data_IF_068303286263
#
_entry.id   IF_068303286263
#
_cell.length_a   1.000
_cell.length_b   1.000
_cell.length_c   1.000
_cell.angle_alpha   90.00
_cell.angle_beta   90.00
_cell.angle_gamma   90.00
#
_symmetry.space_group_name_H-M   'P 1'
#
loop_
_entity.id
_entity.type
_entity.pdbx_description
1 polymer ?
#
# COMPACT_ATOMS: atom_id res chain seq x y z
N UNK A 1 -13.73 -3.79 -3.11
CA UNK A 1 -13.36 -3.80 -2.16
C UNK A 1 -12.23 -5.16 -1.68
N UNK A 2 -11.46 -5.00 -1.79
CA UNK A 2 -10.16 -5.84 -1.85
C UNK A 2 -9.77 -5.66 0.31
N UNK A 3 -9.88 -4.61 0.39
CA UNK A 3 -9.16 -4.30 1.53
C UNK A 3 -10.02 -3.52 3.33
N UNK A 4 -11.33 -2.48 2.33
CA UNK A 4 -12.40 -1.84 3.46
C UNK A 4 -13.78 -2.16 2.55
N UNK A 5 -14.71 -2.06 3.22
CA UNK A 5 -16.23 -2.30 3.17
C UNK A 5 -16.65 -3.68 3.02
N UNK A 6 -17.71 -4.18 2.76
CA UNK A 6 -18.33 -5.57 3.08
C UNK A 6 -17.57 -6.70 2.35
N UNK A 7 -16.83 -5.82 0.93
CA UNK A 7 -16.36 -7.48 0.54
C UNK A 7 -14.98 -7.62 1.45
N UNK A 8 -14.17 -6.51 1.81
CA UNK A 8 -13.32 -6.69 3.03
C UNK A 8 -13.50 -7.65 3.87
N UNK A 9 -14.56 -6.96 4.62
CA UNK A 9 -14.98 -8.07 5.86
C UNK A 9 -15.15 -9.32 5.38
N UNK A 10 -15.75 -9.54 4.10
CA UNK A 10 -16.02 -10.60 4.05
C UNK A 10 -14.41 -11.57 3.56
N UNK A 11 -13.53 -10.94 3.16
CA UNK A 11 -12.27 -11.47 2.63
C UNK A 11 -11.26 -11.60 3.92
N UNK A 12 -11.33 -10.89 5.02
CA UNK A 12 -10.81 -10.53 6.22
C UNK A 12 -11.18 -11.94 7.27
N UNK A 13 -12.51 -11.74 7.32
CA UNK A 13 -13.13 -13.45 7.90
C UNK A 13 -12.73 -14.72 7.14
N UNK A 14 -12.33 -14.72 5.96
CA UNK A 14 -11.87 -16.02 5.36
C UNK A 14 -10.02 -16.07 5.43
N UNK A 15 -9.25 -14.64 5.51
CA UNK A 15 -7.69 -14.88 5.61
C UNK A 15 -7.62 -15.18 7.02
N UNK A 16 -8.10 -14.34 7.98
CA UNK A 16 -7.51 -14.33 9.35
C UNK A 16 -7.38 -16.01 9.78
N UNK A 17 -8.46 -17.04 9.98
CA UNK A 17 -7.85 -18.20 10.30
C UNK A 17 -7.16 -19.18 9.36
N UNK A 18 -6.80 -18.52 8.52
CA UNK A 18 -5.13 -19.01 7.11
C UNK A 18 -4.05 -18.47 8.47
N UNK A 19 -3.93 -17.20 8.71
CA UNK A 19 -2.85 -16.73 9.24
C UNK A 19 -2.85 -16.70 10.69
N UNK A 20 -3.79 -17.24 11.08
CA UNK A 20 -3.80 -17.93 12.76
C UNK A 20 -2.61 -19.43 12.92
N UNK A 21 -2.86 -20.61 11.72
CA UNK A 21 -2.22 -21.58 11.44
C UNK A 21 -1.21 -20.79 10.73
N UNK A 22 -0.69 -20.28 10.32
CA UNK A 22 0.43 -19.79 9.53
C UNK A 22 1.62 -18.92 10.98
N UNK A 23 0.71 -18.53 11.81
CA UNK A 23 1.28 -18.12 12.81
C UNK A 23 2.04 -18.91 14.18
N UNK A 24 0.85 -20.03 14.43
CA UNK A 24 0.97 -21.33 15.19
C UNK A 24 2.09 -21.69 14.48
N UNK A 25 2.24 -22.34 13.21
CA UNK A 25 3.44 -22.90 12.65
C UNK A 25 4.31 -22.03 12.94
N UNK A 26 4.57 -20.83 12.56
CA UNK A 26 6.07 -20.14 12.73
C UNK A 26 6.37 -20.44 14.50
N UNK A 27 5.36 -20.21 15.16
CA UNK A 27 5.57 -20.34 16.67
C UNK A 27 6.79 -21.41 16.90
N UNK A 28 5.73 -22.41 16.33
CA UNK A 28 6.38 -23.61 16.72
C UNK A 28 7.31 -24.55 16.07
N UNK A 29 7.73 -24.27 14.91
CA UNK A 29 8.52 -24.80 14.04
C UNK A 29 10.12 -23.60 13.57
N UNK A 30 9.61 -22.16 13.61
CA UNK A 30 10.69 -21.23 13.35
C UNK A 30 10.66 -20.11 14.07
N UNK A 31 10.64 -19.85 15.62
CA UNK A 31 10.18 -18.74 15.95
C UNK A 31 11.11 -17.77 16.24
N UNK A 32 11.83 -17.75 15.25
CA UNK A 32 13.34 -16.59 15.20
C UNK A 32 13.21 -16.23 13.84
N UNK A 33 12.40 -16.80 12.67
CA UNK A 33 12.30 -16.45 11.00
C UNK A 33 11.83 -14.93 11.22
N UNK A 34 11.94 -14.23 10.04
CA UNK A 34 11.26 -12.99 9.35
C UNK A 34 10.44 -13.65 8.43
N UNK A 35 9.23 -12.72 8.89
CA UNK A 35 8.16 -13.04 7.96
C UNK A 35 7.73 -11.87 7.33
N UNK A 36 7.77 -11.69 6.25
CA UNK A 36 7.48 -10.73 4.88
C UNK A 36 6.11 -11.05 4.28
N UNK A 37 5.29 -10.25 4.79
CA UNK A 37 4.32 -10.60 4.38
C UNK A 37 3.91 -9.83 3.18
N UNK A 38 3.11 -9.98 1.89
CA UNK A 38 2.84 -9.28 0.89
C UNK A 38 1.55 -9.70 0.60
N UNK A 39 0.63 -10.50 1.33
CA UNK A 39 -1.35 -10.65 1.49
C UNK A 39 -1.80 -9.98 2.28
N UNK A 40 -2.74 -9.60 1.24
CA UNK A 40 -4.07 -8.70 1.63
C UNK A 40 -5.20 -9.50 1.93
N UNK A 41 -5.85 -9.10 2.93
CA UNK A 41 -5.87 -7.70 3.42
C UNK A 41 -4.46 -7.19 4.60
N UNK A 42 -3.77 -6.44 4.30
CA UNK A 42 -2.21 -6.63 5.16
C UNK A 42 -2.32 -6.22 6.50
N UNK A 43 -2.96 -4.92 6.62
CA UNK A 43 -2.95 -4.55 7.91
C UNK A 43 -3.62 -5.95 8.85
N UNK A 44 -4.80 -6.70 8.29
CA UNK A 44 -5.43 -7.46 9.12
C UNK A 44 -4.61 -8.65 9.11
N UNK A 45 -3.39 -9.26 8.06
CA UNK A 45 -2.61 -10.05 7.88
C UNK A 45 -1.67 -10.17 9.27
N UNK A 46 -1.11 -8.88 8.96
CA UNK A 46 0.27 -8.53 10.30
C UNK A 46 -0.53 -8.63 11.37
N UNK A 47 -1.67 -7.80 11.64
CA UNK A 47 -2.26 -7.84 13.37
C UNK A 47 -2.71 -9.17 13.69
N UNK A 48 -3.11 -9.94 13.01
CA UNK A 48 -3.28 -11.47 12.89
C UNK A 48 -2.07 -12.20 13.35
N UNK A 49 -0.48 -12.35 12.49
CA UNK A 49 0.30 -12.86 13.24
C UNK A 49 0.73 -12.13 14.65
N UNK A 50 0.69 -10.85 14.67
CA UNK A 50 1.05 -10.65 16.27
C UNK A 50 0.00 -10.84 17.26
N UNK A 51 -1.31 -11.36 16.68
CA UNK A 51 -2.19 -11.63 17.94
C UNK A 51 -2.05 -13.04 18.33
N UNK A 52 -1.65 -13.91 17.76
CA UNK A 52 -1.34 -15.32 17.55
C UNK A 52 0.18 -15.71 18.38
N UNK A 53 1.04 -14.38 18.12
CA UNK A 53 2.30 -15.11 18.09
C UNK A 53 3.14 -13.27 18.23
N UNK A 54 3.06 -12.84 19.68
CA UNK A 54 3.22 -11.55 20.37
C UNK A 54 4.95 -11.04 19.65
N UNK A 55 5.47 -12.06 19.63
CA UNK A 55 7.23 -12.39 19.48
C UNK A 55 7.39 -12.42 18.25
N UNK A 56 6.69 -12.19 17.61
CA UNK A 56 6.87 -12.47 15.94
C UNK A 56 7.74 -11.37 15.36
N UNK A 57 8.64 -11.57 14.58
CA UNK A 57 9.20 -11.04 13.60
C UNK A 57 8.43 -10.80 12.48
N UNK A 58 7.81 -9.81 12.05
CA UNK A 58 6.74 -10.11 10.97
C UNK A 58 6.68 -8.66 10.47
N UNK A 59 6.52 -8.29 9.28
CA UNK A 59 6.16 -6.82 8.77
C UNK A 59 5.22 -7.10 7.31
N UNK A 60 4.77 -6.11 6.85
CA UNK A 60 3.96 -6.39 5.62
C UNK A 60 4.78 -4.96 4.57
N UNK A 61 5.27 -5.58 3.44
CA UNK A 61 5.70 -4.68 2.28
C UNK A 61 3.99 -4.57 1.37
N UNK A 62 3.78 -2.93 1.05
CA UNK A 62 3.25 -2.69 -0.05
C UNK A 62 3.99 -1.79 -1.44
N UNK A 63 3.57 -1.70 -2.30
CA UNK A 63 4.18 -1.42 -3.53
C UNK A 63 3.96 0.18 -3.43
N UNK A 64 2.18 0.43 -2.94
CA UNK A 64 1.32 1.60 -3.62
C UNK A 64 2.01 2.84 -3.55
N UNK A 65 2.77 2.81 -2.03
CA UNK A 65 3.71 4.35 -2.15
C UNK A 65 4.24 4.51 -3.14
N UNK A 66 4.91 3.30 -3.33
CA UNK A 66 5.83 3.34 -5.09
C UNK A 66 5.69 4.22 -5.85
N UNK A 67 4.23 3.86 -6.36
CA UNK A 67 3.40 4.19 -7.40
C UNK A 67 3.60 5.92 -7.07
N UNK A 68 2.77 6.17 -6.09
CA UNK A 68 2.82 7.68 -5.78
C UNK A 68 4.20 8.11 -5.65
N UNK A 69 5.07 8.08 -5.16
CA UNK A 69 6.73 8.45 -5.23
C UNK A 69 7.07 8.96 -7.01
N UNK A 70 6.49 7.49 -7.72
CA UNK A 70 6.52 7.05 -9.20
C UNK A 70 5.96 8.91 -9.58
N UNK A 71 4.85 8.67 -9.60
CA UNK A 71 3.62 9.82 -10.06
C UNK A 71 4.77 11.60 -9.12
N UNK A 72 4.90 11.71 -8.52
CA UNK A 72 5.93 12.79 -7.46
C UNK A 72 6.60 12.94 -8.66
N UNK A 73 7.57 12.34 -9.19
CA UNK A 73 8.70 12.17 -9.93
C UNK A 73 8.65 12.93 -11.27
N UNK A 74 7.11 12.07 -12.11
CA UNK A 74 6.89 12.53 -13.22
C UNK A 74 6.67 13.69 -12.85
N UNK A 75 5.55 13.84 -12.21
CA UNK A 75 5.12 15.68 -12.04
C UNK A 75 5.89 16.50 -12.09
N UNK A 76 6.73 16.06 -11.18
CA UNK A 76 8.21 16.72 -10.89
C UNK A 76 9.47 17.44 -12.19
N UNK A 77 9.36 15.82 -13.12
CA UNK A 77 10.00 16.21 -14.00
C UNK A 77 9.48 17.27 -15.05
N UNK A 78 7.79 17.37 -15.25
CA UNK A 78 6.97 17.85 -15.86
C UNK A 78 6.85 19.52 -15.95
N UNK A 79 6.80 19.79 -14.36
CA UNK A 79 6.51 20.71 -14.21
C UNK A 79 7.79 21.89 -13.56
N UNK A 80 9.04 20.95 -13.43
CA UNK A 80 10.48 21.83 -13.00
C UNK A 80 11.06 21.63 -14.30
N UNK A 81 10.59 21.12 -15.42
CA UNK A 81 11.83 20.91 -16.91
C UNK A 81 12.79 19.67 -16.29
N UNK A 82 12.37 18.77 -15.28
CA UNK A 82 13.67 18.04 -15.08
C UNK A 82 13.66 16.63 -15.62
N UNK A 83 14.81 15.93 -15.47
CA UNK A 83 14.67 14.16 -16.07
C UNK A 83 15.47 13.36 -15.51
N UNK A 84 14.78 12.11 -15.76
CA UNK A 84 15.38 11.30 -15.12
C UNK A 84 15.22 11.04 -13.51
N UNK A 85 13.99 11.68 -12.55
CA UNK A 85 14.60 11.38 -11.91
C UNK A 85 13.90 9.97 -11.27
N UNK A 86 14.59 9.22 -10.28
CA UNK A 86 13.91 7.90 -10.06
C UNK A 86 12.91 8.55 -8.82
N UNK A 87 12.05 7.07 -8.66
CA UNK A 87 11.12 7.33 -7.43
C UNK A 87 11.92 7.39 -6.28
N UNK A 88 13.12 6.51 -5.51
CA UNK A 88 13.69 6.63 -4.87
C UNK A 88 14.27 7.96 -4.18
N UNK A 89 14.66 8.92 -5.57
CA UNK A 89 15.11 10.24 -5.54
C UNK A 89 13.82 11.15 -4.14
N UNK A 90 12.63 10.81 -4.60
CA UNK A 90 11.55 11.59 -3.66
C UNK A 90 11.59 10.66 -2.56
N UNK A 91 12.18 11.77 -1.35
CA UNK A 91 11.83 11.68 0.04
C UNK A 91 10.43 11.78 0.40
N UNK A 92 9.97 10.78 0.93
CA UNK A 92 8.30 11.25 1.43
C UNK A 92 8.17 10.96 2.94
N UNK A 93 7.21 11.71 4.12
CA UNK A 93 6.84 11.13 5.59
C UNK A 93 6.04 10.02 4.87
N UNK A 94 5.71 9.22 5.15
CA UNK A 94 4.55 7.58 5.15
C UNK A 94 3.65 7.88 6.28
N UNK A 95 2.38 7.79 6.63
CA UNK A 95 1.75 7.79 7.59
C UNK A 95 0.35 7.55 7.15
N UNK A 96 -0.38 6.21 8.08
CA UNK A 96 -1.14 5.72 7.80
C UNK A 96 -2.14 4.42 7.76
N UNK A 97 -2.77 3.94 7.37
CA UNK A 97 -2.85 2.77 6.80
C UNK A 97 -2.61 1.90 5.53
N UNK A 98 -2.50 0.43 5.72
CA UNK A 98 -2.49 0.09 4.25
C UNK A 98 -3.38 0.40 2.80
N UNK A 99 -2.85 1.00 2.17
CA UNK A 99 -3.77 1.29 0.54
C UNK A 99 -4.89 2.41 1.40
N UNK A 100 -4.31 3.34 2.47
CA UNK A 100 -5.06 4.55 2.95
C UNK A 100 -4.14 5.23 3.00
N UNK A 101 -2.79 5.27 3.11
CA UNK A 101 -1.41 6.26 3.47
C UNK A 101 -1.36 7.28 2.58
N UNK A 102 -0.71 8.15 3.46
CA UNK A 102 -0.84 9.93 2.70
C UNK A 102 0.77 9.85 3.20
N UNK A 103 0.99 11.28 2.59
CA UNK A 103 2.49 11.97 2.38
C UNK A 103 1.74 13.50 3.52
N UNK A 104 2.67 13.85 4.56
CA UNK A 104 2.48 15.40 5.19
C UNK A 104 3.61 15.80 4.28
N UNK A 105 4.58 15.62 3.56
CA UNK A 105 6.02 15.98 3.43
C UNK A 105 6.38 15.29 2.26
N UNK A 106 6.78 15.64 1.48
CA UNK A 106 7.85 15.00 0.20
C UNK A 106 8.41 16.26 -0.39
N UNK A 107 9.81 15.30 -0.75
CA UNK A 107 10.40 16.91 -1.54
C UNK A 107 11.82 15.75 -2.26
N UNK A 108 12.02 16.50 -3.36
CA UNK A 108 13.20 16.23 -4.62
C UNK A 108 14.45 17.30 -4.04
N UNK A 109 15.46 16.49 -3.93
CA UNK A 109 16.59 17.32 -3.46
C UNK A 109 16.96 18.92 -2.91
N UNK A 110 15.65 18.67 -1.60
CA UNK A 110 15.34 19.91 -1.16
C UNK A 110 14.38 20.77 -1.49
N UNK A 111 14.18 20.41 -2.83
CA UNK A 111 12.51 21.31 -3.66
C UNK A 111 11.47 20.82 -2.81
N UNK A 112 10.78 21.42 -1.89
CA UNK A 112 9.29 21.15 -1.60
C UNK A 112 8.32 20.66 -2.81
N UNK A 113 7.51 19.48 -3.17
CA UNK A 113 7.27 18.85 -3.99
C UNK A 113 5.70 19.55 -3.94
N UNK A 114 5.27 19.83 -2.63
CA UNK A 114 3.52 20.15 -2.37
C UNK A 114 3.26 21.52 -3.18
N UNK A 115 3.95 22.12 -3.57
CA UNK A 115 3.49 23.36 -4.28
C UNK A 115 3.34 22.77 -5.63
N UNK A 116 4.42 22.14 -6.48
CA UNK A 116 4.57 21.48 -7.98
C UNK A 116 3.25 20.84 -7.93
N UNK A 117 2.57 19.57 -6.88
CA UNK A 117 1.44 18.90 -7.32
C UNK A 117 0.18 19.73 -7.16
N UNK A 118 0.47 20.37 -6.25
CA UNK A 118 -0.84 21.87 -6.13
C UNK A 118 -0.58 22.28 -7.75
N UNK A 119 -0.21 23.23 -8.00
CA UNK A 119 -0.15 23.62 -9.31
C UNK A 119 -0.46 22.62 -10.47
N UNK A 120 -0.25 21.32 -10.44
CA UNK A 120 -0.40 20.63 -11.12
C UNK A 120 -2.18 20.03 -11.02
N UNK A 121 -2.37 19.87 -9.93
CA UNK A 121 -3.90 19.72 -9.82
C UNK A 121 -4.38 20.66 -10.36
N UNK A 122 -3.95 21.70 -10.24
CA UNK A 122 -5.40 23.65 -10.80
C UNK A 122 -5.30 23.23 -12.02
N UNK A 123 -4.50 22.82 -12.70
CA UNK A 123 -4.16 22.93 -14.15
C UNK A 123 -4.79 21.37 -14.89
N UNK A 124 -4.58 20.55 -14.14
CA UNK A 124 -5.34 19.27 -14.70
C UNK A 124 -6.16 18.41 -13.96
N UNK A 125 -6.75 18.62 -13.12
CA UNK A 125 -8.17 17.88 -12.09
C UNK A 125 -8.57 17.25 -12.99
N UNK A 126 -9.11 18.20 -14.11
CA UNK A 126 -10.17 16.96 -15.24
C UNK A 126 -9.26 15.86 -16.12
N UNK A 127 -8.13 16.29 -16.22
CA UNK A 127 -7.53 14.96 -17.30
C UNK A 127 -6.67 14.10 -16.47
N UNK A 128 -6.54 14.50 -15.50
CA UNK A 128 -5.49 13.66 -14.59
C UNK A 128 -4.24 13.19 -15.17
N UNK A 129 -3.38 12.49 -14.66
CA UNK A 129 -2.15 12.21 -15.00
C UNK A 129 -2.21 10.47 -15.67
N UNK A 130 -2.20 10.69 -16.37
CA UNK A 130 -2.18 9.23 -17.49
C UNK A 130 -0.79 8.98 -17.92
N UNK A 131 -0.36 7.81 -18.51
CA UNK A 131 1.06 7.45 -18.90
C UNK A 131 -0.31 6.90 -20.48
N UNK A 132 0.20 7.03 -22.41
CA UNK A 132 -0.44 7.30 -22.82
C UNK A 132 -0.58 5.60 -23.38
N UNK A 133 0.28 4.63 -23.21
CA UNK A 133 0.03 3.38 -23.50
C UNK A 133 -0.13 2.67 -22.29
N UNK A 134 -0.74 3.20 -20.78
CA UNK A 134 -0.65 2.15 -19.86
C UNK A 134 -2.17 3.37 -19.31
N UNK A 135 -2.92 3.74 -19.36
CA UNK A 135 -3.95 4.51 -19.37
C UNK A 135 -5.32 3.11 -18.51
N UNK A 136 -6.25 4.02 -17.92
CA UNK A 136 -7.62 3.72 -17.30
C UNK A 136 -8.03 3.05 -18.56
N UNK A 137 -8.26 2.78 -19.21
CA UNK A 137 -9.21 2.61 -20.49
C UNK A 137 -8.49 1.31 -21.25
N UNK A 138 -7.37 0.71 -21.04
CA UNK A 138 -6.57 0.01 -21.20
C UNK A 138 -5.90 -0.84 -20.24
N UNK A 139 -6.25 -0.79 -18.90
CA UNK A 139 -5.17 -1.24 -18.29
C UNK A 139 -6.05 -1.12 -17.04
N UNK A 140 -6.30 -2.71 -16.48
CA UNK A 140 -7.16 -2.55 -15.22
C UNK A 140 -6.71 -2.35 -13.99
N UNK A 141 -5.30 -2.13 -14.12
CA UNK A 141 -4.47 -1.66 -12.62
C UNK A 141 -4.17 0.14 -13.06
N UNK A 142 -4.07 0.84 -13.78
CA UNK A 142 -4.31 1.92 -14.20
C UNK A 142 -4.76 2.97 -13.96
N UNK A 143 -4.62 3.87 -13.76
CA UNK A 143 -6.01 5.56 -13.06
C UNK A 143 -5.09 6.54 -13.79
N UNK A 144 -6.07 7.24 -13.56
CA UNK A 144 -6.50 8.75 -14.14
C UNK A 144 -5.32 10.05 -12.82
N UNK A 145 -5.29 9.13 -11.63
CA UNK A 145 -5.21 9.78 -10.37
C UNK A 145 -5.80 10.84 -9.49
N UNK A 146 -6.90 11.01 -10.26
CA UNK A 146 -8.20 11.92 -10.01
C UNK A 146 -8.55 11.65 -8.75
N UNK A 147 -9.05 10.75 -7.87
CA UNK A 147 -8.85 10.83 -6.72
C UNK A 147 -8.36 10.97 -5.83
N UNK A 148 -6.96 10.84 -6.15
CA UNK A 148 -5.95 11.56 -5.45
C UNK A 148 -5.61 12.66 -5.16
N UNK A 149 -6.28 13.70 -6.16
CA UNK A 149 -6.36 14.69 -6.72
C UNK A 149 -7.21 15.52 -5.60
N UNK A 150 -8.32 14.81 -6.14
CA UNK A 150 -10.00 15.47 -5.36
C UNK A 150 -8.95 15.46 -3.30
N UNK A 151 -8.81 14.32 -3.14
CA UNK A 151 -8.05 14.04 -1.63
C UNK A 151 -7.17 14.90 -1.00
N UNK A 152 -6.07 15.36 -2.22
CA UNK A 152 -5.47 16.63 -1.85
C UNK A 152 -5.89 17.90 -1.58
N UNK A 153 -6.85 18.43 -2.58
CA UNK A 153 -7.66 19.65 -2.30
C UNK A 153 -8.97 19.39 -1.56
N UNK A 154 -8.85 18.13 -0.49
CA UNK A 154 -10.33 18.34 0.40
C UNK A 154 -9.02 18.22 1.91
N UNK A 155 -8.49 17.61 1.73
CA UNK A 155 -7.79 17.10 3.02
C UNK A 155 -6.08 17.99 2.90
N UNK A 156 -5.34 18.45 1.99
CA UNK A 156 -4.30 19.22 1.97
C UNK A 156 -2.65 18.27 1.82
N UNK A 157 -3.10 17.02 1.73
CA UNK A 157 -2.38 16.19 2.47
C UNK A 157 -2.68 15.41 0.69
N UNK A 158 -1.27 14.80 0.41
CA UNK A 158 -0.82 13.61 -0.86
C UNK A 158 -1.44 12.42 -0.63
N UNK A 159 -2.52 11.95 -0.62
CA UNK A 159 -3.50 9.87 -0.30
C UNK A 159 -1.82 9.47 -1.61
N UNK A 160 -1.71 8.11 -0.54
CA UNK A 160 -0.36 7.76 -1.42
C UNK A 160 -0.66 5.90 -1.53
N UNK A 161 -2.01 5.72 -2.10
CA UNK A 161 -2.34 5.16 -2.47
C UNK A 161 -2.49 5.07 -3.98
N UNK A 162 -3.15 3.65 -5.01
CA UNK A 162 -4.23 3.58 -6.00
C UNK A 162 -5.29 4.29 -5.75
N UNK A 163 -5.72 4.69 -6.90
CA UNK A 163 -6.98 5.91 -6.91
C UNK A 163 -8.33 4.54 -6.94
N UNK A 164 -8.09 3.42 -6.87
CA UNK A 164 -8.98 2.34 -6.55
C UNK A 164 -9.35 1.78 -5.38
N UNK A 165 -7.64 1.92 -4.52
CA UNK A 165 -7.80 1.32 -3.67
C UNK A 165 -8.17 2.34 -2.16
N UNK A 166 -8.13 3.58 -2.66
CA UNK A 166 -8.00 5.24 -1.99
C UNK A 166 -10.31 5.22 -2.20
N UNK A 167 -10.41 4.87 -2.97
CA UNK A 167 -12.21 4.78 -3.38
C UNK A 167 -12.54 3.39 -2.41
N UNK A 168 -11.86 2.92 -1.78
CA UNK A 168 -12.72 1.63 -1.22
C UNK A 168 -13.23 2.71 0.30
N UNK A 169 -12.13 3.44 0.66
CA UNK A 169 -12.57 3.68 2.07
C UNK A 169 -13.17 4.95 1.63
N UNK A 170 -13.86 5.45 1.14
CA UNK A 170 -14.76 6.76 0.23
C UNK A 170 -15.81 6.05 -0.41
N UNK A 171 -16.71 4.60 -0.53
CA UNK A 171 -17.13 4.27 -0.82
C UNK A 171 -18.21 4.90 -1.72
N UNK A 172 -19.13 6.22 -0.56
CA UNK A 172 -20.43 6.48 -1.21
C UNK A 172 -19.87 7.57 -2.17
N UNK A 173 -18.69 8.07 -1.86
CA UNK A 173 -17.90 9.33 -2.87
C UNK A 173 -17.88 8.74 -4.68
N UNK A 174 -17.06 7.95 -4.08
CA UNK A 174 -16.21 7.04 -5.48
C UNK A 174 -16.84 5.90 -6.24
N UNK A 175 -17.32 5.01 -5.81
CA UNK A 175 -18.06 4.14 -5.98
C UNK A 175 -19.35 3.78 -5.73
N UNK A 176 -20.11 4.76 -6.09
CA UNK A 176 -21.56 4.97 -5.99
C UNK A 176 -22.20 3.57 -7.27
N UNK A 177 -21.44 4.19 -8.25
CA UNK A 177 -22.43 3.09 -9.59
C UNK A 177 -20.94 3.28 -10.24
N UNK A 178 -20.60 2.44 -11.29
CA UNK A 178 -20.47 2.10 -12.60
C UNK A 178 -19.80 3.16 -13.75
N UNK A 179 -20.57 4.39 -13.45
CA UNK A 179 -20.90 5.55 -14.16
C UNK A 179 -19.85 6.61 -13.26
N UNK A 180 -20.10 6.67 -12.11
CA UNK A 180 -19.00 7.45 -10.95
C UNK A 180 -17.60 6.57 -10.96
N UNK A 181 -17.54 5.25 -11.22
CA UNK A 181 -15.83 4.88 -10.92
C UNK A 181 -15.37 5.26 -12.74
N UNK A 182 -16.22 5.21 -13.28
CA UNK A 182 -15.69 5.92 -14.76
C UNK A 182 -15.57 7.09 -14.95
N UNK A 183 -16.59 7.95 -14.20
CA UNK A 183 -15.72 9.50 -14.46
C UNK A 183 -14.72 10.39 -13.74
N UNK A 184 -14.28 8.86 -12.35
CA UNK A 184 -12.90 9.33 -11.76
C UNK A 184 -11.57 8.42 -12.64
N UNK A 185 -11.86 7.50 -13.70
CA UNK A 185 -11.13 7.20 -14.36
C UNK A 185 -10.02 6.09 -13.76
N UNK A 186 -10.38 5.43 -13.30
CA UNK A 186 -10.34 4.32 -12.77
C UNK A 186 -10.86 3.17 -13.01
N UNK A 187 -9.81 1.86 -13.15
CA UNK A 187 -10.53 0.26 -12.96
C UNK A 187 -10.77 -0.20 -12.15
N UNK A 188 -11.96 -1.46 -12.77
CA UNK A 188 -12.10 -2.32 -10.80
C UNK A 188 -12.20 -3.66 -11.59
N UNK A 189 -11.50 -4.45 -10.72
CA UNK A 189 -11.36 -6.46 -10.99
C UNK A 189 -12.83 -6.50 -11.00
N UNK A 190 -12.98 -7.21 -11.77
CA UNK A 190 -14.61 -7.63 -11.66
C UNK A 190 -14.10 -9.11 -11.21
N UNK A 191 -15.46 -9.80 -10.51
CA UNK A 191 -15.16 -11.34 -10.49
C UNK A 191 -15.10 -12.14 -11.26
N UNK A 192 -15.38 -11.66 -12.82
CA UNK A 192 -15.03 -12.44 -14.04
C UNK A 192 -13.54 -12.66 -14.07
N UNK A 193 -13.08 -11.37 -14.34
CA UNK A 193 -11.83 -10.70 -14.55
C UNK A 193 -10.51 -11.90 -13.26
N UNK A 194 -11.16 -11.72 -12.26
CA UNK A 194 -10.31 -12.36 -11.29
C UNK A 194 -10.55 -14.04 -11.60
N UNK A 195 -11.64 -14.59 -11.86
CA UNK A 195 -11.80 -16.31 -12.16
C UNK A 195 -11.04 -16.71 -13.44
N UNK A 196 -11.09 -15.51 -14.56
CA UNK A 196 -10.45 -15.76 -15.83
C UNK A 196 -8.75 -16.01 -15.48
N UNK A 197 -8.01 -14.73 -14.57
CA UNK A 197 -6.72 -14.42 -14.22
C UNK A 197 -6.28 -15.93 -13.41
N UNK A 198 -7.43 -16.36 -12.33
CA UNK A 198 -6.66 -17.66 -11.32
C UNK A 198 -6.56 -19.00 -12.78
N UNK A 199 -7.50 -19.14 -13.75
CA UNK A 199 -7.21 -19.93 -14.68
C UNK A 199 -6.10 -19.94 -15.53
N UNK A 200 -5.47 -18.68 -16.01
CA UNK A 200 -4.19 -18.62 -16.60
C UNK A 200 -2.96 -18.98 -15.71
N UNK A 201 -3.29 -18.43 -14.63
CA UNK A 201 -1.99 -18.45 -13.87
C UNK A 201 -2.30 -20.00 -12.94
N UNK A 202 -2.92 -20.57 -12.97
CA UNK A 202 -3.13 -22.44 -12.80
C UNK A 202 -2.40 -23.16 -13.94
N UNK A 203 -3.15 -22.61 -15.41
CA UNK A 203 -2.09 -22.68 -16.64
C UNK A 203 -0.95 -22.73 -16.63
N UNK A 204 -0.75 -21.19 -16.44
CA UNK A 204 0.89 -21.50 -16.43
C UNK A 204 2.01 -21.90 -15.63
N UNK A 205 1.25 -21.76 -14.11
CA UNK A 205 1.66 -22.74 -13.32
C UNK A 205 2.36 -24.23 -13.55
N UNK A 206 1.29 -25.15 -13.85
CA UNK A 206 1.26 -26.35 -14.54
C UNK A 206 2.89 -26.42 -15.73
N UNK A 207 2.87 -25.66 -16.84
CA UNK A 207 3.55 -25.34 -18.22
C UNK A 207 4.45 -24.95 -17.31
N UNK A 208 4.89 -24.11 -16.60
CA UNK A 208 6.46 -24.18 -15.13
C UNK A 208 6.47 -25.10 -14.86
N UNK A 209 5.87 -26.31 -14.16
CA UNK A 209 6.32 -27.16 -13.37
C UNK A 209 6.85 -28.38 -14.16
N UNK A 210 5.50 -28.73 -15.58
CA UNK A 210 5.93 -29.30 -16.62
C UNK A 210 7.46 -29.27 -17.34
N UNK A 211 8.00 -28.03 -17.15
CA UNK A 211 9.64 -27.46 -17.95
C UNK A 211 9.20 -26.91 -19.68
N UNK A 212 7.36 -26.85 -19.51
CA UNK A 212 7.22 -26.38 -20.69
C UNK A 212 7.70 -24.40 -21.47
N UNK A 213 7.11 -24.02 -19.76
CA UNK A 213 7.89 -22.70 -20.20
C UNK A 213 9.13 -22.48 -18.73
N UNK A 214 9.49 -21.49 -19.12
CA UNK A 214 10.69 -21.27 -18.63
C UNK A 214 10.33 -19.95 -17.42
N UNK A 215 10.81 -20.30 -15.99
CA UNK A 215 10.49 -18.46 -15.10
C UNK A 215 11.60 -17.94 -15.69
N UNK A 216 10.93 -16.89 -16.27
CA UNK A 216 11.90 -15.55 -16.91
C UNK A 216 12.69 -14.38 -15.15
N UNK A 217 13.70 -14.38 -15.06
CA UNK A 217 13.80 -13.38 -14.10
C UNK A 217 14.32 -11.68 -14.25
N UNK A 218 12.68 -11.63 -14.25
CA UNK A 218 12.46 -10.01 -14.78
C UNK A 218 12.55 -9.19 -13.21
N UNK A 219 12.97 -8.46 -12.39
CA UNK A 219 12.74 -7.42 -11.33
C UNK A 219 11.64 -7.19 -11.30
N UNK A 220 10.97 -7.35 -10.37
CA UNK A 220 9.61 -6.48 -9.96
C UNK A 220 8.99 -5.41 -9.45
N UNK A 221 10.06 -4.93 -9.62
CA UNK A 221 10.31 -3.37 -8.21
C UNK A 221 9.39 -3.68 -7.04
N UNK A 222 9.74 -4.79 -6.33
CA UNK A 222 9.35 -5.08 -4.77
C UNK A 222 10.55 -4.62 -4.02
N UNK A 223 11.06 -4.33 -2.86
CA UNK A 223 11.98 -4.37 -2.10
C UNK A 223 12.32 -5.14 -1.65
N UNK A 224 11.66 -6.32 -1.65
CA UNK A 224 11.96 -7.91 -0.41
C UNK A 224 13.45 -8.46 -0.19
N UNK A 225 13.83 -8.02 -2.05
CA UNK A 225 15.38 -8.85 -1.39
C UNK A 225 16.52 -7.97 -0.84
N UNK A 226 16.01 -6.23 -0.77
CA UNK A 226 16.83 -5.16 -0.44
C UNK A 226 16.67 -5.10 1.18
N UNK A 227 15.06 -5.44 1.39
CA UNK A 227 14.64 -5.84 2.95
C UNK A 227 15.59 -7.02 3.62
N UNK A 228 15.67 -7.74 2.95
CA UNK A 228 16.86 -9.20 3.32
C UNK A 228 17.96 -9.08 3.53
N UNK A 229 18.07 -8.05 2.98
CA UNK A 229 19.93 -7.91 2.45
C UNK A 229 20.39 -7.19 3.97
N UNK A 230 19.30 -6.08 4.26
CA UNK A 230 19.50 -5.15 5.32
C UNK A 230 19.14 -5.89 7.22
N UNK A 231 18.69 -6.79 6.45
CA UNK A 231 18.54 -7.57 7.30
C UNK A 231 19.16 -8.90 8.23
N UNK A 232 20.19 -9.22 6.89
CA UNK A 232 20.88 -9.85 6.96
C UNK A 232 22.43 -8.39 7.29
N UNK A 233 22.30 -7.60 7.65
CA UNK A 233 23.78 -6.66 7.69
C UNK A 233 24.28 -6.31 6.55
N UNK A 234 24.00 -6.53 5.41
CA UNK A 234 24.96 -6.05 4.16
C UNK A 234 24.49 -4.84 4.07
N UNK A 235 23.43 -4.35 3.97
CA UNK A 235 23.27 -2.89 3.98
C UNK A 235 22.19 -2.14 4.90
N UNK A 236 22.21 -0.90 4.96
CA UNK A 236 20.99 -0.24 5.57
C UNK A 236 19.89 0.40 4.61
N UNK A 237 18.53 0.30 5.00
CA UNK A 237 17.88 0.74 4.05
C UNK A 237 16.75 1.60 5.30
N UNK A 238 15.86 2.92 4.34
CA UNK A 238 15.24 3.17 4.89
C UNK A 238 13.59 3.03 3.91
N UNK A 239 12.54 2.41 4.16
CA UNK A 239 11.42 1.63 3.31
C UNK A 239 9.84 2.27 4.11
N UNK A 240 8.68 2.37 3.69
CA UNK A 240 7.76 1.94 4.06
C UNK A 240 7.35 0.43 4.51
N UNK A 241 6.77 0.68 5.30
CA UNK A 241 6.36 -0.98 6.05
C UNK A 241 4.83 -1.23 7.43
N UNK A 242 4.52 -2.14 7.33
CA UNK A 242 3.16 -2.15 7.84
C UNK A 242 3.46 -3.16 8.83
N UNK A 243 3.72 -2.36 10.09
CA UNK A 243 3.55 -3.08 11.87
C UNK A 243 3.15 -2.39 12.36
N UNK A 244 2.83 -2.95 13.67
CA UNK A 244 2.07 -2.21 14.90
C UNK A 244 2.49 -1.32 15.13
N UNK A 245 1.77 -0.33 15.23
CA UNK A 245 1.88 1.19 16.16
C UNK A 245 2.46 1.34 17.56
N UNK A 246 3.30 -0.07 17.88
CA UNK A 246 3.44 0.48 19.32
C UNK A 246 4.83 1.22 20.07
N UNK A 247 5.49 1.84 19.20
CA UNK A 247 6.62 2.33 18.89
C UNK A 247 5.77 3.80 19.06
N UNK A 248 4.56 4.32 18.70
CA UNK A 248 3.85 5.38 18.52
C UNK A 248 4.34 6.22 17.23
N UNK A 249 4.57 5.33 16.26
CA UNK A 249 4.95 5.94 14.94
C UNK A 249 3.91 7.28 14.65
N UNK A 250 3.04 6.57 14.67
CA UNK A 250 1.40 7.70 14.32
C UNK A 250 0.82 7.90 15.92
N UNK A 251 1.44 8.74 16.69
CA UNK A 251 1.10 8.83 18.42
C UNK A 251 -1.14 9.05 18.36
N UNK A 252 -1.35 9.85 17.73
CA UNK A 252 -2.72 9.80 17.83
C UNK A 252 -3.39 8.66 17.30
N UNK A 253 -2.81 7.68 16.82
CA UNK A 253 -3.64 6.36 16.15
C UNK A 253 -3.43 5.25 17.26
N UNK A 254 -4.40 4.36 17.70
CA UNK A 254 -4.07 3.22 18.79
C UNK A 254 -2.57 2.51 18.38
N UNK A 255 -2.19 2.37 19.35
CA UNK A 255 -0.61 1.26 19.62
C UNK A 255 -1.31 -0.20 18.77
N UNK A 256 -2.04 -0.99 18.88
CA UNK A 256 -2.99 -1.85 18.89
C UNK A 256 -3.10 -1.95 16.83
N UNK A 257 -3.06 -0.61 16.56
CA UNK A 257 -3.00 -0.45 15.03
C UNK A 257 -2.15 -0.70 14.32
N UNK A 258 -2.04 -1.71 13.31
CA UNK A 258 -1.13 -1.72 12.17
C UNK A 258 -0.98 -0.61 11.19
N UNK A 259 0.12 -0.38 11.45
CA UNK A 259 0.16 1.30 10.35
C UNK A 259 1.11 1.14 9.47
N UNK A 260 1.34 2.00 8.11
CA UNK A 260 1.85 2.13 7.38
C UNK A 260 2.51 3.06 7.66
N UNK A 261 4.12 3.12 7.98
CA UNK A 261 5.10 4.49 8.20
C UNK A 261 6.76 4.07 7.30
N UNK A 262 7.41 4.94 7.48
CA UNK A 262 8.63 4.55 7.41
C UNK A 262 9.75 3.78 8.32
N UNK A 263 10.35 2.87 8.45
CA UNK A 263 11.19 2.41 8.83
C UNK A 263 12.86 2.01 9.04
N UNK A 264 13.25 2.16 9.15
CA UNK A 264 14.98 1.57 9.32
C UNK A 264 15.06 0.42 9.47
N UNK A 265 15.43 -0.27 8.48
CA UNK A 265 16.12 -1.78 8.38
C UNK A 265 17.86 -1.92 7.92
N UNK A 266 17.94 -2.77 9.45
CA UNK A 266 19.73 -3.09 9.60
C UNK A 266 19.55 -4.35 10.06
N UNK A 267 20.93 -4.62 10.38
CA UNK A 267 20.55 -6.45 11.10
C UNK A 267 20.18 -7.08 12.02
N UNK A 268 19.12 -7.87 11.98
CA UNK A 268 18.31 -8.16 12.49
C UNK A 268 17.28 -7.39 13.55
N UNK A 269 16.51 -6.45 12.71
CA UNK A 269 16.54 -4.56 13.36
C UNK A 269 15.36 -4.23 11.75
N UNK A 270 14.38 -4.17 12.26
CA UNK A 270 13.28 -3.31 12.01
C UNK A 270 13.37 -1.64 12.68
N UNK A 271 13.49 -0.62 12.66
CA UNK A 271 13.57 0.70 13.86
C UNK A 271 12.14 1.47 13.00
N UNK A 272 11.09 2.04 13.25
CA UNK A 272 10.20 2.54 13.01
C UNK A 272 10.65 4.15 13.32
N UNK A 273 9.88 4.65 11.74
CA UNK A 273 10.69 6.35 11.86
C UNK A 273 9.47 6.77 12.60
N UNK A 274 9.31 8.18 13.92
CA UNK A 274 8.21 8.45 14.14
C UNK A 274 7.70 9.67 12.91
N UNK A 275 6.66 8.85 12.65
CA UNK A 275 5.83 10.00 11.35
C UNK A 275 4.72 11.34 12.01
N UNK A 276 5.08 11.43 12.86
CA UNK A 276 3.98 12.61 13.75
C UNK A 276 2.19 12.14 13.60
N UNK A 277 1.73 13.12 13.82
CA UNK A 277 -0.22 13.19 14.30
C UNK A 277 -0.71 13.08 12.69
N UNK A 278 -1.77 12.34 12.66
CA UNK A 278 -2.69 12.51 11.45
C UNK A 278 -3.27 14.37 11.64
N UNK A 279 -3.93 14.77 11.04
CA UNK A 279 -4.91 15.33 10.76
C UNK A 279 -5.90 14.98 11.21
N UNK A 280 -7.20 15.83 12.42
CA UNK A 280 -8.23 15.16 12.71
C UNK A 280 -9.48 14.66 11.93
N UNK A 281 -9.21 15.82 10.66
CA UNK A 281 -10.08 14.91 9.46
C UNK A 281 -9.78 13.93 9.38
N UNK A 282 -8.04 13.24 8.70
CA UNK A 282 -7.38 11.96 7.81
C UNK A 282 -7.66 10.79 9.29
N UNK A 283 -7.53 11.21 10.46
CA UNK A 283 -7.98 10.35 11.56
C UNK A 283 -9.01 9.98 12.06
N UNK A 284 -10.11 10.49 11.70
CA UNK A 284 -11.80 10.72 11.49
C UNK A 284 -11.88 9.39 10.32
N UNK A 285 -11.32 9.85 9.46
CA UNK A 285 -11.54 8.42 8.20
C UNK A 285 -10.92 7.30 8.94
N UNK A 286 -9.67 7.28 9.25
CA UNK A 286 -9.14 6.01 9.71
C UNK A 286 -9.59 5.20 10.81
N UNK A 287 -9.92 5.88 11.57
CA UNK A 287 -10.88 5.29 12.73
C UNK A 287 -11.49 3.95 12.80
N UNK A 288 -12.42 4.61 12.05
CA UNK A 288 -13.57 3.15 12.14
C UNK A 288 -12.98 1.70 11.25
N UNK A 289 -12.14 1.96 10.34
CA UNK A 289 -10.80 1.00 9.75
C UNK A 289 -10.08 0.12 11.19
N UNK A 290 -9.41 1.05 11.62
CA UNK A 290 -8.38 0.21 12.61
C UNK A 290 -9.28 -0.20 13.50
N UNK A 291 -10.50 0.52 13.93
CA UNK A 291 -11.49 -0.61 14.93
C UNK A 291 -12.31 -2.02 14.26
N UNK A 292 -12.70 -1.42 13.14
CA UNK A 292 -13.32 -2.64 12.39
C UNK A 292 -12.26 -4.03 12.47
N UNK A 293 -10.19 -3.57 12.24
CA UNK A 293 -9.51 -4.79 12.03
C UNK A 293 -9.48 -5.34 13.80
N UNK A 294 -9.48 -4.84 15.00
CA UNK A 294 -9.94 -5.19 15.95
C UNK A 294 -11.14 -5.94 16.14
N UNK A 295 -12.22 -5.63 16.03
CA UNK A 295 -13.91 -6.47 16.08
C UNK A 295 -13.53 -7.46 14.74
N UNK A 296 -13.00 -7.71 13.69
CA UNK A 296 -12.71 -9.02 13.14
C UNK A 296 -11.78 -9.60 13.92
N UNK A 297 -11.05 -9.43 14.23
CA UNK A 297 -9.77 -10.81 15.13
C UNK A 297 -11.18 -11.21 16.38
N UNK A 298 -11.99 -10.16 17.22
CA UNK A 298 -12.92 -10.97 18.05
C UNK A 298 -13.70 -11.73 17.38
N UNK A 299 -14.04 -11.46 16.42
CA UNK A 299 -15.25 -12.83 16.08
C UNK A 299 -14.80 -13.83 15.07
N UNK A 300 -13.87 -14.29 15.54
CA UNK A 300 -13.30 -15.18 15.22
C UNK A 300 -12.54 -16.58 16.61
#
# INVERSE_FOLDING_TARGET
>A
GDTAGPGGMVRALRTIPMFVEIAEAIRDYAPKAWVINYTNPMSLCVKTLYHVFPEIKAFGCCHEVFGTQKLLAQIAERELGLTNIAREDIVVNVLGLNHFTWFDRASYKGIDLFPVYRHFIETHFEEGFEEKDNNWMNSTFACAHRVKFDLFQKYGWIAAAGDRHLAEFMPPIYLKDPQTVASWKFGLTTVTWRKEDLKKRLEKSKRLVSGEEQVELNPSGEEGILLIKALCGLTRVISNVNIPNTAGQIPNLPKSAVVETNAVFSRDSIAPVYAGNLTEEIRQLMLPHVMNHEEYLTCQ
#
